data_IF_358957067471
#
_entry.id   IF_358957067471
#
_cell.length_a   1.000
_cell.length_b   1.000
_cell.length_c   1.000
_cell.angle_alpha   90.00
_cell.angle_beta   90.00
_cell.angle_gamma   90.00
#
_symmetry.space_group_name_H-M   'P 1'
#
loop_
_entity.id
_entity.type
_entity.pdbx_description
1 polymer ?
#
# COMPACT_ATOMS: atom_id res chain seq x y z
N UNK A 1 -65.26 34.02 35.34
CA UNK A 1 -64.66 33.55 33.38
C UNK A 1 -62.95 33.04 34.61
N UNK A 2 -62.99 31.55 34.67
CA UNK A 2 -61.49 31.31 35.44
C UNK A 2 -60.93 30.89 34.24
N UNK A 3 -59.60 31.18 34.43
CA UNK A 3 -58.42 30.80 33.97
C UNK A 3 -57.83 29.84 34.37
N UNK A 4 -57.73 28.33 33.95
CA UNK A 4 -57.38 26.83 34.37
C UNK A 4 -55.93 27.09 34.25
N UNK A 5 -55.08 26.90 34.79
CA UNK A 5 -53.61 27.11 35.23
C UNK A 5 -53.08 25.72 35.51
N UNK A 6 -52.99 24.96 33.69
CA UNK A 6 -52.49 23.82 33.51
C UNK A 6 -51.02 24.13 34.03
N UNK A 7 -50.65 23.36 35.37
CA UNK A 7 -49.68 23.54 35.35
C UNK A 7 -49.02 21.82 35.38
N UNK A 8 -47.81 21.73 34.00
CA UNK A 8 -47.34 20.64 33.57
C UNK A 8 -46.21 20.58 34.88
N UNK A 9 -46.66 19.45 35.67
CA UNK A 9 -45.32 19.06 36.76
C UNK A 9 -44.54 17.66 36.22
N UNK A 10 -43.53 18.39 35.81
CA UNK A 10 -42.63 17.59 35.10
C UNK A 10 -41.69 16.44 35.83
N UNK A 11 -42.27 15.11 36.08
CA UNK A 11 -41.90 14.44 37.31
C UNK A 11 -40.20 14.35 37.31
N UNK A 12 -39.92 14.74 38.53
CA UNK A 12 -38.29 14.48 38.37
C UNK A 12 -37.71 13.39 38.33
N UNK A 13 -38.04 12.23 38.05
CA UNK A 13 -37.68 10.94 37.55
C UNK A 13 -36.81 10.90 36.31
N UNK A 14 -37.97 11.67 35.58
CA UNK A 14 -37.77 12.38 34.07
C UNK A 14 -36.44 13.36 34.03
N UNK A 15 -36.04 13.48 34.52
CA UNK A 15 -35.06 14.51 34.34
C UNK A 15 -33.37 13.95 34.96
N UNK A 16 -33.92 13.08 36.25
CA UNK A 16 -32.59 12.10 36.60
C UNK A 16 -32.41 11.56 34.92
N UNK A 17 -32.86 11.37 34.56
CA UNK A 17 -32.86 9.46 33.57
C UNK A 17 -32.50 10.52 32.34
N UNK A 18 -32.89 11.69 31.70
CA UNK A 18 -32.46 13.03 30.72
C UNK A 18 -30.78 13.22 31.33
N UNK A 19 -30.32 13.53 32.37
CA UNK A 19 -29.02 14.34 32.70
C UNK A 19 -28.54 13.02 32.23
N UNK A 20 -28.68 11.75 33.18
CA UNK A 20 -27.32 10.50 32.59
C UNK A 20 -27.26 9.94 31.63
N UNK A 21 -28.49 10.43 30.68
CA UNK A 21 -28.50 10.18 29.17
C UNK A 21 -27.17 11.07 28.66
N UNK A 22 -27.11 11.73 28.81
CA UNK A 22 -26.14 13.43 28.31
C UNK A 22 -24.61 13.45 28.78
N UNK A 23 -24.67 12.87 29.91
CA UNK A 23 -23.53 12.47 30.60
C UNK A 23 -23.48 11.24 29.96
N UNK A 24 -23.70 10.32 29.84
CA UNK A 24 -23.35 8.98 29.25
C UNK A 24 -22.84 9.36 27.80
N UNK A 25 -23.49 9.75 27.13
CA UNK A 25 -23.17 10.26 25.45
C UNK A 25 -21.72 11.51 25.55
N UNK A 26 -21.43 12.59 26.46
CA UNK A 26 -20.60 13.12 26.64
C UNK A 26 -19.47 11.93 26.67
N UNK A 27 -19.22 11.25 27.68
CA UNK A 27 -18.09 10.45 28.45
C UNK A 27 -17.65 9.21 26.93
N UNK A 28 -18.48 9.09 26.33
CA UNK A 28 -18.04 7.91 24.60
C UNK A 28 -17.61 9.00 23.66
N UNK A 29 -18.03 10.28 23.41
CA UNK A 29 -17.56 11.35 22.78
C UNK A 29 -16.25 10.97 22.87
N UNK A 30 -15.44 11.83 24.62
CA UNK A 30 -14.08 11.57 24.70
C UNK A 30 -13.33 10.22 24.58
N UNK A 31 -13.61 9.20 24.77
CA UNK A 31 -13.02 8.08 24.54
C UNK A 31 -12.72 7.21 23.02
N UNK A 32 -13.36 8.79 22.10
CA UNK A 32 -13.37 8.36 20.87
C UNK A 32 -12.02 8.85 20.10
N UNK A 33 -11.74 10.04 20.99
CA UNK A 33 -10.59 11.23 20.23
C UNK A 33 -8.75 10.79 20.38
N UNK A 34 -9.02 9.60 21.20
CA UNK A 34 -7.19 8.98 21.33
C UNK A 34 -6.89 8.05 20.65
N UNK A 35 -7.88 7.81 19.24
CA UNK A 35 -7.14 6.94 18.57
C UNK A 35 -7.04 7.35 17.14
N UNK A 36 -6.95 9.18 16.90
CA UNK A 36 -6.48 9.28 15.80
C UNK A 36 -5.24 8.18 15.37
N UNK A 37 -4.87 7.88 14.58
CA UNK A 37 -3.20 7.89 14.09
C UNK A 37 -2.66 8.89 14.34
N UNK A 38 -1.66 9.06 15.54
CA UNK A 38 -0.19 9.52 15.34
C UNK A 38 0.01 9.26 13.77
N UNK A 39 0.01 10.38 12.73
CA UNK A 39 0.79 10.39 11.44
C UNK A 39 2.46 9.31 12.17
N UNK A 40 2.31 8.05 11.99
CA UNK A 40 4.06 7.95 11.88
C UNK A 40 4.43 8.52 10.94
N UNK A 41 5.82 8.75 10.78
CA UNK A 41 6.28 8.61 9.94
C UNK A 41 6.25 8.21 8.50
N UNK A 42 6.44 8.30 7.49
CA UNK A 42 6.45 7.31 6.50
C UNK A 42 7.67 6.09 7.02
N UNK A 43 7.35 4.67 6.52
CA UNK A 43 8.23 3.78 6.35
C UNK A 43 9.25 4.07 5.13
N UNK A 44 10.48 2.96 5.36
CA UNK A 44 11.45 3.10 3.84
C UNK A 44 10.21 2.33 3.03
N UNK A 45 9.80 1.36 3.17
CA UNK A 45 8.26 1.00 2.10
C UNK A 45 7.73 1.71 1.62
N UNK A 46 7.26 2.69 2.35
CA UNK A 46 6.38 4.03 2.06
C UNK A 46 6.57 5.06 0.88
N UNK A 47 8.07 5.25 1.66
CA UNK A 47 8.72 6.46 0.74
C UNK A 47 9.37 6.07 -0.53
N UNK A 48 9.84 4.50 -0.47
CA UNK A 48 9.85 3.57 -1.88
C UNK A 48 9.10 3.40 -2.31
N UNK A 49 7.57 3.34 -2.22
CA UNK A 49 6.87 3.06 -3.22
C UNK A 49 5.80 4.33 -3.84
N UNK A 50 6.34 5.53 -3.16
CA UNK A 50 5.54 7.21 -3.20
C UNK A 50 7.08 7.37 -4.23
N UNK A 51 8.02 6.81 -4.06
CA UNK A 51 9.09 7.22 -4.86
C UNK A 51 8.66 6.53 -6.52
N UNK A 52 7.89 5.53 -6.42
CA UNK A 52 8.22 4.77 -7.35
C UNK A 52 6.66 5.47 -8.03
N UNK A 53 5.77 5.95 -7.67
CA UNK A 53 4.59 6.52 -7.93
C UNK A 53 5.25 7.97 -8.59
N UNK A 54 6.10 8.55 -8.42
CA UNK A 54 6.21 9.84 -8.74
C UNK A 54 7.86 9.68 -9.86
N UNK A 55 7.90 8.49 -9.88
CA UNK A 55 9.04 7.91 -11.12
C UNK A 55 10.26 8.39 -10.68
N UNK A 56 10.40 8.27 -9.44
CA UNK A 56 11.89 8.58 -8.47
C UNK A 56 11.90 7.09 -8.39
N UNK A 57 12.87 6.28 -9.13
CA UNK A 57 13.01 5.03 -9.36
C UNK A 57 14.81 4.83 -8.35
N UNK A 58 15.59 6.26 -8.38
CA UNK A 58 16.63 6.09 -7.38
C UNK A 58 16.58 6.33 -6.37
N UNK A 59 15.49 6.87 -5.72
CA UNK A 59 15.14 7.37 -4.46
C UNK A 59 14.50 5.94 -3.93
N UNK A 60 13.55 5.16 -4.86
CA UNK A 60 13.02 4.42 -4.84
C UNK A 60 13.43 2.82 -4.10
N UNK A 61 14.55 2.44 -4.54
CA UNK A 61 15.79 1.69 -4.27
C UNK A 61 16.61 1.89 -3.26
N UNK A 62 17.15 3.16 -3.59
CA UNK A 62 17.34 3.58 -1.94
C UNK A 62 16.71 2.95 -0.49
N UNK A 63 15.09 3.79 -0.54
CA UNK A 63 14.52 3.64 0.32
C UNK A 63 14.08 1.60 0.79
N UNK A 64 13.78 1.01 -0.45
CA UNK A 64 13.93 -0.45 -0.55
C UNK A 64 15.51 -1.14 0.26
N UNK A 65 16.32 -0.47 -0.35
CA UNK A 65 17.62 -1.02 -0.25
C UNK A 65 17.74 -0.73 1.78
N UNK A 66 17.33 -0.02 2.38
CA UNK A 66 17.31 0.82 3.27
C UNK A 66 16.19 -0.42 4.31
N UNK A 67 15.10 -0.54 3.90
CA UNK A 67 14.67 -1.28 4.66
C UNK A 67 15.06 -2.87 4.57
N UNK A 68 15.09 -3.37 3.22
CA UNK A 68 16.25 -4.46 3.88
C UNK A 68 17.10 -4.65 4.79
N UNK A 69 17.96 -3.61 5.14
CA UNK A 69 19.26 -3.76 6.12
C UNK A 69 18.50 -3.58 7.27
N UNK A 70 16.87 -3.45 7.24
CA UNK A 70 16.39 -3.25 9.03
C UNK A 70 15.45 -4.37 8.87
N UNK A 71 14.98 -5.02 8.21
CA UNK A 71 14.75 -6.34 8.22
C UNK A 71 14.56 -7.21 7.21
N UNK A 72 16.25 -7.85 7.47
CA UNK A 72 16.80 -8.75 6.79
C UNK A 72 15.99 -10.20 6.09
N UNK A 73 15.24 -10.84 7.32
CA UNK A 73 13.86 -11.99 6.73
C UNK A 73 12.79 -11.50 6.35
N UNK A 74 12.64 -9.85 5.78
CA UNK A 74 10.89 -10.00 5.12
C UNK A 74 11.42 -9.57 3.54
N UNK A 75 10.32 -11.01 3.12
CA UNK A 75 10.46 -11.22 1.70
C UNK A 75 9.90 -9.97 0.97
N UNK A 76 8.96 -8.97 1.61
CA UNK A 76 8.73 -7.57 1.21
C UNK A 76 9.41 -6.70 0.89
N UNK A 77 10.72 -6.52 1.38
CA UNK A 77 11.84 -5.76 0.76
C UNK A 77 12.44 -5.82 -0.66
N UNK A 78 12.97 -7.35 -0.88
CA UNK A 78 13.25 -7.99 -2.50
C UNK A 78 12.15 -7.67 -3.14
N UNK A 79 10.80 -8.00 -2.99
CA UNK A 79 10.15 -7.87 -3.98
C UNK A 79 9.19 -6.33 -4.10
N UNK A 80 9.28 -5.71 -3.33
CA UNK A 80 9.64 -4.08 -3.98
C UNK A 80 10.74 -3.70 -4.44
N UNK A 81 12.00 -4.13 -4.24
CA UNK A 81 13.18 -4.01 -5.08
C UNK A 81 12.90 -3.71 -6.34
N UNK A 82 12.23 -5.15 -6.71
CA UNK A 82 11.58 -5.94 -8.20
C UNK A 82 10.98 -5.23 -8.98
N UNK A 83 9.54 -4.59 -7.97
CA UNK A 83 8.69 -3.46 -8.73
C UNK A 83 9.32 -2.02 -9.31
N UNK A 84 10.21 -1.96 -8.46
CA UNK A 84 10.92 -0.87 -8.99
C UNK A 84 12.19 -1.26 -10.21
N UNK A 85 12.59 -2.15 -10.37
CA UNK A 85 13.10 -2.73 -11.52
C UNK A 85 11.69 -2.78 -12.32
N UNK A 86 11.15 -3.08 -12.46
CA UNK A 86 10.06 -3.87 -13.88
C UNK A 86 9.57 -2.30 -13.68
N UNK A 87 9.39 -1.54 -13.17
CA UNK A 87 8.43 0.13 -13.45
C UNK A 87 9.45 1.11 -14.04
N UNK A 88 10.60 0.99 -13.40
CA UNK A 88 12.41 1.93 -14.35
C UNK A 88 12.30 0.94 -15.97
N UNK A 89 11.75 -0.13 -15.95
CA UNK A 89 11.95 -0.73 -17.41
C UNK A 89 11.36 -0.16 -18.19
N UNK A 90 9.67 -0.41 -17.75
CA UNK A 90 8.15 -0.15 -18.47
C UNK A 90 8.40 1.08 -18.72
N UNK A 91 8.97 2.15 -17.78
CA UNK A 91 8.97 3.71 -17.92
C UNK A 91 10.17 3.87 -19.26
N UNK A 92 11.13 3.43 -19.02
CA UNK A 92 12.39 3.47 -20.11
C UNK A 92 12.00 2.89 -21.67
N UNK A 93 10.76 1.80 -21.74
CA UNK A 93 10.51 1.11 -22.82
C UNK A 93 9.15 2.61 -22.89
N UNK A 94 8.63 3.40 -22.45
CA UNK A 94 7.77 4.30 -22.81
C UNK A 94 6.38 3.40 -22.52
N UNK A 95 6.08 2.27 -21.48
CA UNK A 95 5.21 2.13 -21.63
C UNK A 95 4.12 2.79 -20.89
N UNK A 96 4.46 3.42 -19.64
CA UNK A 96 4.00 3.87 -18.99
C UNK A 96 3.26 5.78 -19.38
N UNK A 97 3.65 5.66 -20.71
CA UNK A 97 2.83 7.14 -21.36
C UNK A 97 1.16 6.66 -21.58
N UNK A 98 0.66 7.83 -21.01
CA UNK A 98 -1.24 7.89 -21.24
C UNK A 98 -1.09 7.90 -22.66
N UNK A 99 -0.51 8.35 -23.55
CA UNK A 99 -0.86 8.10 -24.91
C UNK A 99 -0.95 6.63 -25.52
N UNK A 100 -0.86 6.12 -25.40
CA UNK A 100 -0.47 4.17 -25.54
C UNK A 100 -2.02 3.90 -24.93
N UNK A 101 -2.81 4.30 -24.13
CA UNK A 101 -3.68 3.69 -23.33
C UNK A 101 -5.10 4.63 -24.12
N UNK A 102 -5.20 5.58 -24.75
CA UNK A 102 -6.03 6.42 -25.34
C UNK A 102 -6.18 6.05 -26.57
N UNK A 103 -4.81 5.90 -27.61
CA UNK A 103 -4.44 5.16 -28.86
C UNK A 103 -3.89 4.54 -29.54
N UNK A 104 -5.21 3.44 -29.80
CA UNK A 104 -4.13 1.72 -30.24
C UNK A 104 -3.18 1.89 -31.15
N UNK A 105 -3.30 2.99 -32.43
CA UNK A 105 -2.23 2.95 -33.39
C UNK A 105 -0.78 3.74 -32.90
N UNK A 106 -0.94 4.34 -31.77
CA UNK A 106 0.06 4.79 -31.18
C UNK A 106 0.92 3.32 -30.95
N UNK A 107 0.30 2.50 -30.35
CA UNK A 107 1.04 1.93 -29.30
C UNK A 107 1.49 0.58 -30.57
N UNK A 108 0.95 0.25 -31.70
CA UNK A 108 1.42 -0.38 -32.76
C UNK A 108 2.42 0.37 -33.41
N UNK A 109 2.64 1.71 -33.28
CA UNK A 109 3.36 2.48 -34.25
C UNK A 109 4.97 2.58 -33.43
N UNK A 110 4.74 2.46 -32.05
CA UNK A 110 6.24 2.37 -31.03
C UNK A 110 7.31 1.98 -31.50
N UNK A 111 8.33 2.69 -31.05
CA UNK A 111 9.92 2.26 -31.78
C UNK A 111 9.84 0.77 -30.84
N UNK A 112 10.72 -0.26 -31.18
CA UNK A 112 10.89 -1.41 -30.38
C UNK A 112 11.94 -1.24 -29.60
N UNK A 113 11.88 -1.55 -28.55
CA UNK A 113 13.36 -0.83 -27.59
C UNK A 113 13.45 -1.99 -26.84
N UNK A 114 14.75 -2.15 -27.05
CA UNK A 114 15.44 -3.83 -26.38
C UNK A 114 14.94 -3.92 -24.69
N UNK A 115 14.86 -4.47 -24.04
CA UNK A 115 14.95 -4.68 -22.98
C UNK A 115 16.20 -4.63 -22.52
N UNK A 116 16.59 -3.77 -21.00
CA UNK A 116 17.80 -3.94 -20.62
C UNK A 116 18.10 -4.83 -19.91
N UNK A 117 18.69 -5.73 -20.56
CA UNK A 117 19.86 -7.00 -19.87
C UNK A 117 19.94 -6.71 -18.43
N UNK A 118 20.64 -5.11 -17.96
CA UNK A 118 20.93 -5.22 -16.88
C UNK A 118 19.97 -5.53 -15.18
N UNK A 119 19.24 -4.18 -15.85
CA UNK A 119 17.85 -4.37 -15.49
C UNK A 119 16.92 -4.90 -15.28
N UNK A 120 16.60 -6.42 -16.29
CA UNK A 120 16.59 -7.59 -16.42
C UNK A 120 16.97 -8.26 -14.77
N UNK A 121 18.39 -8.81 -15.37
CA UNK A 121 18.71 -9.53 -14.42
C UNK A 121 18.98 -8.89 -12.75
N UNK A 122 19.06 -7.86 -12.21
CA UNK A 122 18.76 -6.89 -11.04
C UNK A 122 17.12 -7.35 -10.73
N UNK A 123 16.19 -7.45 -11.58
CA UNK A 123 14.95 -8.00 -11.43
C UNK A 123 14.67 -9.53 -10.63
N UNK A 124 15.30 -10.29 -11.57
CA UNK A 124 15.44 -11.76 -11.29
C UNK A 124 16.03 -11.86 -9.91
N UNK A 125 17.21 -11.56 -10.13
CA UNK A 125 17.90 -11.45 -8.62
C UNK A 125 16.67 -11.28 -7.81
N UNK A 126 16.47 -9.93 -7.47
CA UNK A 126 15.51 -9.08 -6.72
C UNK A 126 14.24 -10.24 -6.25
N UNK A 127 13.91 -11.01 -7.23
CA UNK A 127 12.85 -11.86 -7.47
C UNK A 127 13.37 -13.26 -6.64
N UNK A 128 13.90 -13.67 -6.91
CA UNK A 128 15.10 -14.82 -6.19
C UNK A 128 14.84 -14.71 -5.10
N UNK A 129 15.37 -13.33 -4.25
CA UNK A 129 15.82 -13.15 -3.36
C UNK A 129 14.62 -13.01 -2.36
N UNK A 130 13.40 -13.15 -2.74
CA UNK A 130 11.85 -12.60 -2.29
C UNK A 130 10.94 -13.94 -2.35
N UNK A 131 11.65 -14.77 -3.18
CA UNK A 131 11.00 -16.16 -3.16
C UNK A 131 11.72 -17.16 -2.19
N UNK A 132 12.74 -16.99 -1.95
CA UNK A 132 13.39 -17.51 -1.15
C UNK A 132 13.07 -17.42 0.43
N UNK A 133 12.86 -16.15 0.87
CA UNK A 133 12.63 -15.64 2.17
C UNK A 133 11.14 -15.79 2.55
N UNK A 134 10.39 -16.08 1.57
CA UNK A 134 8.90 -16.15 1.33
C UNK A 134 8.76 -17.52 1.61
N UNK A 135 9.42 -18.41 0.91
CA UNK A 135 9.55 -20.03 1.17
C UNK A 135 9.89 -20.33 2.83
N UNK A 136 11.30 -19.62 3.00
CA UNK A 136 11.73 -20.11 4.83
C UNK A 136 10.45 -19.55 5.87
N UNK A 137 10.04 -18.51 5.37
CA UNK A 137 8.58 -17.92 6.47
C UNK A 137 7.02 -18.95 6.30
N UNK A 138 7.35 -19.19 4.91
CA UNK A 138 6.08 -20.13 4.80
C UNK A 138 6.26 -21.32 4.96
N UNK A 139 7.85 -22.21 4.97
CA UNK A 139 7.83 -23.62 5.72
C UNK A 139 7.55 -23.71 7.59
N UNK A 140 7.83 -22.37 7.88
CA UNK A 140 7.48 -21.97 9.45
C UNK A 140 5.91 -21.71 9.94
N UNK A 141 5.49 -20.91 8.36
CA UNK A 141 4.42 -20.77 9.43
C UNK A 141 3.20 -20.67 7.47
N UNK A 142 2.70 -21.40 7.20
CA UNK A 142 1.60 -21.77 5.51
C UNK A 142 0.97 -20.65 5.49
N UNK A 143 0.77 -20.40 6.71
CA UNK A 143 -0.45 -18.46 6.56
C UNK A 143 0.71 -17.72 7.00
N UNK A 144 1.50 -17.32 7.07
CA UNK A 144 2.56 -16.22 6.86
C UNK A 144 2.40 -14.95 5.88
N UNK A 145 1.65 -13.68 6.10
CA UNK A 145 0.97 -12.94 5.13
C UNK A 145 1.92 -12.15 4.37
N UNK A 146 3.28 -12.03 5.30
CA UNK A 146 3.93 -11.42 4.61
C UNK A 146 4.96 -12.39 3.00
N UNK A 147 4.75 -14.03 3.63
CA UNK A 147 5.58 -14.38 2.71
C UNK A 147 4.17 -15.06 1.72
N UNK A 148 3.10 -14.72 1.55
CA UNK A 148 1.94 -15.36 0.79
C UNK A 148 2.21 -13.77 -0.28
N UNK A 149 1.90 -12.77 0.25
CA UNK A 149 1.63 -11.43 -0.53
C UNK A 149 3.22 -11.39 -1.53
N UNK A 150 4.40 -11.85 -0.54
CA UNK A 150 5.43 -12.10 -1.62
C UNK A 150 5.71 -12.76 -2.26
N UNK A 151 5.20 -13.53 -2.48
CA UNK A 151 4.93 -14.99 -3.42
C UNK A 151 3.91 -14.44 -4.68
N UNK A 152 2.98 -14.06 -4.13
CA UNK A 152 2.12 -13.58 -5.25
C UNK A 152 2.28 -12.34 -5.87
N UNK A 153 2.72 -11.26 -5.32
CA UNK A 153 4.08 -10.28 -5.96
C UNK A 153 4.58 -10.45 -7.03
N UNK A 154 5.73 -11.41 -6.05
CA UNK A 154 6.68 -11.85 -7.27
C UNK A 154 6.01 -12.84 -8.55
N UNK A 155 4.88 -13.62 -8.22
CA UNK A 155 4.75 -14.36 -9.34
C UNK A 155 4.10 -13.12 -10.70
N UNK A 156 2.90 -12.04 -9.78
CA UNK A 156 2.55 -10.95 -10.92
C UNK A 156 3.60 -10.15 -11.36
N UNK A 157 4.91 -9.79 -10.48
CA UNK A 157 6.04 -8.87 -11.66
C UNK A 157 6.40 -9.87 -12.22
N UNK A 158 6.78 -10.86 -12.70
CA UNK A 158 7.62 -11.97 -13.69
C UNK A 158 6.80 -11.94 -14.66
N UNK A 159 5.17 -12.00 -14.76
CA UNK A 159 4.17 -12.11 -15.78
C UNK A 159 3.93 -10.70 -16.10
N UNK A 160 4.01 -9.77 -15.78
CA UNK A 160 4.22 -8.34 -16.27
C UNK A 160 5.17 -8.46 -16.94
N UNK A 161 7.08 -8.48 -16.39
CA UNK A 161 7.38 -8.28 -17.15
C UNK A 161 8.09 -9.44 -18.19
N UNK A 162 7.54 -10.49 -18.28
CA UNK A 162 7.34 -11.08 -19.37
C UNK A 162 6.53 -10.47 -20.26
N UNK A 163 5.22 -10.17 -20.30
CA UNK A 163 4.23 -9.20 -21.35
C UNK A 163 5.33 -7.85 -21.90
N UNK A 164 6.35 -7.44 -20.92
CA UNK A 164 7.15 -6.39 -21.43
C UNK A 164 8.37 -6.64 -22.49
N UNK A 165 8.65 -7.81 -22.48
CA UNK A 165 9.38 -8.33 -23.01
C UNK A 165 9.10 -8.79 -25.21
N UNK A 166 7.76 -9.10 -25.10
CA UNK A 166 6.95 -9.12 -25.89
C UNK A 166 6.02 -8.11 -26.88
N UNK A 167 6.49 -7.20 -25.92
CA UNK A 167 5.65 -5.62 -26.68
C UNK A 167 6.64 -5.12 -27.23
#
# INVERSE_FOLDING_TARGET
MAAENMGMTIDARVWGRVTILTICCALCSIARAENLPRTASPSALDRGFSGLYNLDFAGAQQDFATWQKMHPEDPVGPVSEAAGFLFAELHRLGVLESQFYENDDAFADRPKVTPDPELRGRFQDAITRAENLAHAKLAKDPKDRDGLFAMTLSSGLQADYAEAEFA
#
